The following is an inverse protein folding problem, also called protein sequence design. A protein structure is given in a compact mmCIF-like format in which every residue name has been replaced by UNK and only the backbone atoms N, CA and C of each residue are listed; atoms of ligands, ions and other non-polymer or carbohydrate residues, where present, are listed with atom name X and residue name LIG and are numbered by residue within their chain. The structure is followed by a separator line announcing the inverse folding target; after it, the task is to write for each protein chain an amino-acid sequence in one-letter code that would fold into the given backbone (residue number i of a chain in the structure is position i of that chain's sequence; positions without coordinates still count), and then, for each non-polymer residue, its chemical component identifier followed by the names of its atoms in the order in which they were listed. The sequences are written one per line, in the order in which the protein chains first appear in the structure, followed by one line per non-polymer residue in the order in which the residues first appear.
data_IF_899643586878
#
_entry.id   IF_899643586878
#
_cell.length_a   1.000
_cell.length_b   1.000
_cell.length_c   1.000
_cell.angle_alpha   90.00
_cell.angle_beta   90.00
_cell.angle_gamma   90.00
#
_symmetry.space_group_name_H-M   'P 1'
#
loop_
_entity.id
_entity.type
_entity.pdbx_description
1 polymer ?
#
# COMPACT_ATOMS: atom_id res chain seq x y z
N UNK A 1 -7.39 7.44 5.31
CA UNK A 1 -8.49 6.03 4.66
C UNK A 1 -7.57 5.28 3.90
N UNK A 2 -7.31 4.19 4.70
CA UNK A 2 -5.84 3.45 3.96
C UNK A 2 -7.04 1.98 3.22
N UNK A 3 -8.57 2.63 2.68
CA UNK A 3 -9.27 1.59 1.80
C UNK A 3 -8.18 1.83 0.46
N UNK A 4 -7.69 0.22 -0.30
CA UNK A 4 -7.21 0.51 -1.54
C UNK A 4 -8.37 -0.69 -1.96
N UNK A 5 -7.17 -0.55 -3.56
CA UNK A 5 -7.75 -1.16 -4.93
C UNK A 5 -7.62 -2.79 -4.51
N UNK A 6 -7.20 -3.26 -3.63
CA UNK A 6 -6.18 -4.76 -3.70
C UNK A 6 -7.18 -4.96 -2.55
N UNK A 7 -8.15 -4.64 -1.71
CA UNK A 7 -8.74 -4.85 -0.32
C UNK A 7 -10.27 -5.38 -1.14
N UNK A 8 -10.21 -6.15 -1.19
CA UNK A 8 -12.08 -7.12 -2.12
C UNK A 8 -11.84 -7.13 -3.54
N UNK A 9 -10.81 -7.37 -4.15
CA UNK A 9 -10.30 -6.67 -5.16
C UNK A 9 -11.34 -7.82 -6.54
N UNK A 10 -11.86 -9.20 -6.19
CA UNK A 10 -12.44 -9.94 -6.86
C UNK A 10 -14.12 -9.09 -6.96
N UNK A 11 -14.51 -8.49 -5.73
CA UNK A 11 -15.76 -7.64 -5.96
C UNK A 11 -15.53 -7.15 -6.40
N UNK A 12 -14.49 -6.12 -6.46
CA UNK A 12 -14.37 -4.95 -7.29
C UNK A 12 -14.28 -4.68 -9.06
N UNK A 13 -14.04 -6.35 -9.14
CA UNK A 13 -13.76 -6.45 -10.75
C UNK A 13 -12.36 -6.45 -11.09
N UNK A 14 -11.25 -6.35 -10.08
CA UNK A 14 -10.04 -6.50 -10.70
C UNK A 14 -9.52 -8.08 -10.52
N UNK A 15 -8.65 -8.04 -11.95
CA UNK A 15 -7.78 -9.45 -12.21
C UNK A 15 -6.20 -9.22 -10.99
N UNK A 16 -6.13 -10.35 -10.58
CA UNK A 16 -5.19 -9.77 -9.96
C UNK A 16 -3.71 -11.43 -9.98
N UNK A 17 -2.49 -11.06 -10.36
CA UNK A 17 -1.54 -11.81 -10.69
C UNK A 17 -0.17 -11.37 -10.29
N UNK A 18 -0.05 -12.43 -9.78
CA UNK A 18 1.39 -12.92 -8.91
C UNK A 18 2.66 -13.05 -10.30
N UNK A 19 3.69 -11.61 -9.98
CA UNK A 19 4.40 -11.81 -11.38
C UNK A 19 5.83 -12.38 -10.51
N UNK A 20 6.09 -12.73 -9.26
CA UNK A 20 7.24 -12.98 -8.60
C UNK A 20 7.50 -12.43 -7.64
N UNK A 21 8.77 -12.67 -7.37
CA UNK A 21 9.44 -11.78 -6.04
C UNK A 21 10.43 -10.84 -6.73
N UNK A 22 10.73 -9.76 -5.90
CA UNK A 22 11.64 -8.41 -6.29
C UNK A 22 12.94 -8.33 -5.40
N UNK A 23 13.78 -8.31 -5.34
CA UNK A 23 14.55 -7.46 -4.62
C UNK A 23 14.90 -5.78 -4.33
N UNK A 24 14.23 -5.89 -3.41
CA UNK A 24 14.42 -4.29 -3.20
C UNK A 24 15.41 -3.60 -1.85
N UNK A 25 16.44 -3.34 -2.32
CA UNK A 25 17.51 -2.79 -1.20
C UNK A 25 17.85 -4.04 -0.48
N UNK A 26 18.03 -4.62 0.55
CA UNK A 26 18.28 -5.84 1.31
C UNK A 26 17.19 -6.72 1.48
N UNK A 27 15.96 -6.30 0.37
CA UNK A 27 14.72 -7.25 1.45
C UNK A 27 13.94 -7.98 0.06
N UNK A 28 13.13 -9.00 0.13
CA UNK A 28 12.50 -9.63 -0.79
C UNK A 28 10.91 -9.08 -0.63
N UNK A 29 10.33 -8.52 -1.87
CA UNK A 29 8.72 -8.69 -1.97
C UNK A 29 7.91 -9.26 -2.98
N UNK A 30 7.12 -10.06 -2.87
CA UNK A 30 5.73 -10.59 -3.80
C UNK A 30 5.20 -9.35 -4.42
N UNK A 31 5.34 -9.15 -5.36
CA UNK A 31 5.03 -8.74 -7.00
C UNK A 31 3.88 -8.57 -7.67
N UNK A 32 2.80 -7.95 -7.34
CA UNK A 32 1.53 -8.50 -7.52
C UNK A 32 0.77 -7.28 -8.49
N UNK A 33 0.18 -7.99 -9.69
CA UNK A 33 -0.73 -7.08 -10.38
C UNK A 33 -1.70 -7.33 -10.25
N UNK A 34 -2.47 -5.69 -9.99
CA UNK A 34 -4.03 -5.54 -10.28
C UNK A 34 -4.20 -5.00 -11.34
N UNK A 35 -5.34 -5.16 -12.15
CA UNK A 35 -6.08 -4.68 -13.33
C UNK A 35 -7.29 -4.82 -13.29
N UNK A 36 -8.01 -3.69 -13.99
CA UNK A 36 -9.58 -3.22 -14.29
C UNK A 36 -9.05 -2.41 -15.47
N UNK A 37 -9.55 -3.03 -16.44
CA UNK A 37 -9.65 -2.61 -18.02
C UNK A 37 -8.71 -2.35 -18.07
N UNK A 38 -8.07 -0.34 -18.11
CA UNK A 38 -6.47 -0.36 -19.10
C UNK A 38 -5.87 0.31 -17.38
N UNK A 39 -6.65 0.30 -16.50
CA UNK A 39 -5.93 0.14 -15.52
C UNK A 39 -5.08 -0.77 -14.33
N UNK A 40 -3.80 -0.51 -14.26
CA UNK A 40 -2.93 -1.35 -13.91
C UNK A 40 -2.15 -0.60 -12.56
N UNK A 41 -2.36 -1.20 -11.32
CA UNK A 41 -1.72 -1.63 -10.03
C UNK A 41 -0.34 -2.20 -10.05
N UNK A 42 0.73 -2.07 -9.62
CA UNK A 42 1.42 -3.25 -8.86
C UNK A 42 2.09 -2.72 -7.77
N UNK A 43 1.63 -3.75 -6.87
CA UNK A 43 1.91 -4.10 -5.43
C UNK A 43 2.95 -4.96 -5.19
N UNK A 44 3.55 -4.35 -4.02
CA UNK A 44 5.19 -4.84 -3.42
C UNK A 44 4.58 -5.22 -1.99
N UNK A 45 4.89 -6.68 -1.68
CA UNK A 45 3.97 -7.42 -0.37
C UNK A 45 5.58 -7.97 0.79
N UNK A 46 5.89 -7.27 1.41
CA UNK A 46 7.55 -8.79 2.54
C UNK A 46 7.08 -9.58 2.44
N UNK A 47 7.91 -10.32 1.97
CA UNK A 47 8.00 -12.17 1.68
C UNK A 47 8.21 -12.55 3.14
N UNK A 48 8.24 -11.55 3.91
CA UNK A 48 8.38 -12.58 5.63
C UNK A 48 6.96 -12.16 6.85
N UNK A 49 6.45 -10.91 6.30
CA UNK A 49 4.89 -10.61 7.04
C UNK A 49 3.89 -10.14 6.30
N UNK A 50 4.45 -9.98 5.05
CA UNK A 50 2.91 -9.76 3.42
C UNK A 50 2.79 -8.35 4.24
N UNK A 51 3.31 -7.56 4.83
CA UNK A 51 2.85 -6.34 4.77
C UNK A 51 3.23 -5.59 3.45
N UNK A 52 2.24 -4.77 3.01
CA UNK A 52 2.59 -3.82 2.04
C UNK A 52 3.51 -2.69 2.28
N UNK A 53 4.11 -2.84 1.15
CA UNK A 53 5.88 -2.28 1.37
C UNK A 53 5.38 -0.99 0.14
N UNK A 54 4.84 -1.13 -1.13
CA UNK A 54 4.64 -0.10 -2.26
C UNK A 54 3.72 -0.34 -3.28
N UNK A 55 3.50 0.25 -3.59
CA UNK A 55 2.33 0.86 -4.34
C UNK A 55 2.69 1.80 -6.04
N UNK A 56 2.23 1.19 -6.79
CA UNK A 56 2.48 1.79 -7.91
C UNK A 56 1.59 1.61 -9.06
N UNK A 57 1.15 3.12 -8.81
CA UNK A 57 -0.31 3.04 -9.58
C UNK A 57 0.63 4.18 -11.05
N UNK A 58 -0.12 4.45 -11.92
CA UNK A 58 0.62 5.10 -13.04
C UNK A 58 0.93 6.39 -12.78
N UNK A 59 1.22 7.30 -12.26
CA UNK A 59 1.32 8.82 -11.73
C UNK A 59 2.06 8.85 -10.63
N UNK A 60 2.12 7.64 -10.00
CA UNK A 60 2.50 7.82 -8.42
C UNK A 60 2.87 6.68 -7.74
N UNK A 61 4.27 6.54 -6.75
CA UNK A 61 4.98 5.37 -6.48
C UNK A 61 4.32 5.87 -4.82
N UNK A 62 3.51 5.04 -3.95
CA UNK A 62 3.26 5.32 -2.78
C UNK A 62 4.50 3.60 -1.94
N UNK A 63 5.48 4.37 -1.14
CA UNK A 63 6.15 3.71 -0.41
C UNK A 63 5.93 3.63 1.40
N UNK A 64 5.35 2.41 2.00
CA UNK A 64 4.80 2.61 3.14
C UNK A 64 5.47 2.03 4.35
N UNK A 65 6.13 2.53 5.29
CA UNK A 65 7.20 2.14 6.35
C UNK A 65 6.93 2.66 7.92
N UNK A 66 7.39 2.43 8.83
CA UNK A 66 6.91 2.20 10.34
C UNK A 66 5.85 1.90 10.87
N UNK A 67 5.62 0.79 9.91
CA UNK A 67 4.40 -0.04 10.98
C UNK A 67 4.38 0.08 12.37
N UNK A 68 3.29 0.43 13.19
CA UNK A 68 2.92 0.48 14.29
C UNK A 68 1.48 0.00 14.56
N UNK A 69 1.65 -1.15 15.79
CA UNK A 69 0.29 -1.52 16.52
C UNK A 69 -0.38 -0.28 16.86
N UNK A 70 -1.89 -0.11 16.26
CA UNK A 70 -2.41 0.53 17.17
C UNK A 70 -4.06 -0.13 17.10
N UNK A 71 -4.24 -0.56 18.85
CA UNK A 71 -4.80 -1.29 18.78
C UNK A 71 -4.53 -2.59 18.52
N UNK A 72 -5.42 -3.13 17.79
CA UNK A 72 -5.36 -4.65 17.20
C UNK A 72 -4.74 -4.39 15.82
N UNK A 73 -4.62 -3.22 15.20
CA UNK A 73 -4.33 -2.83 13.83
C UNK A 73 -2.99 -2.34 13.11
N UNK A 74 -2.16 -3.11 12.32
CA UNK A 74 -0.58 -2.46 11.98
C UNK A 74 -1.19 -1.61 11.23
N UNK A 75 -0.30 -0.19 11.33
CA UNK A 75 -0.66 0.91 10.59
C UNK A 75 0.55 1.40 9.57
N UNK A 76 1.15 1.98 8.67
CA UNK A 76 2.09 2.61 8.91
C UNK A 76 2.08 4.11 9.45
N UNK A 77 3.06 4.27 9.53
CA UNK A 77 3.41 5.56 10.32
C UNK A 77 4.28 6.31 9.38
N UNK A 78 4.76 5.88 8.19
CA UNK A 78 5.29 7.26 6.52
C UNK A 78 4.89 6.70 5.53
N UNK A 79 4.56 7.12 4.95
CA UNK A 79 4.10 7.09 3.63
C UNK A 79 4.75 8.26 2.84
N UNK A 80 5.77 7.74 1.83
CA UNK A 80 6.45 8.49 0.81
C UNK A 80 5.72 8.24 -0.50
N UNK A 81 5.62 9.31 -1.09
CA UNK A 81 4.66 9.34 -2.42
C UNK A 81 6.04 10.33 -3.20
N UNK A 82 5.93 9.85 -4.19
CA UNK A 82 6.77 10.35 -5.60
C UNK A 82 5.70 10.10 -6.89
N UNK A 83 6.35 10.90 -7.53
CA UNK A 83 5.91 11.05 -9.09
C UNK A 83 6.26 11.53 -10.08
N UNK A 84 6.56 11.05 -11.33
CA UNK A 84 7.62 11.27 -12.38
C UNK A 84 6.94 12.70 -13.40
N UNK A 85 5.53 12.63 -12.92
CA UNK A 85 5.20 13.94 -13.61
C UNK A 85 4.88 15.29 -13.04
N UNK A 86 5.56 15.46 -11.46
CA UNK A 86 5.18 16.62 -10.54
C UNK A 86 6.77 16.23 -10.02
N UNK A 87 7.18 18.01 -9.92
CA UNK A 87 7.86 18.29 -9.67
C UNK A 87 8.58 17.95 -8.13
N UNK A 88 7.79 17.70 -6.90
CA UNK A 88 7.69 17.50 -6.24
C UNK A 88 7.54 16.19 -4.91
N UNK A 89 8.12 16.08 -4.79
CA UNK A 89 7.91 14.41 -4.08
C UNK A 89 7.74 14.68 -2.48
N UNK A 90 6.79 14.30 -1.94
CA UNK A 90 6.81 14.34 -0.03
C UNK A 90 6.28 13.10 0.02
N UNK A 91 6.77 13.47 1.78
CA UNK A 91 6.79 12.34 2.90
C UNK A 91 5.55 12.90 3.54
N UNK A 92 4.21 11.62 3.85
CA UNK A 92 3.68 11.58 5.40
C UNK A 92 3.68 11.29 6.36
N UNK A 93 4.19 12.27 7.84
CA UNK A 93 4.33 11.48 8.57
C UNK A 93 3.42 11.23 9.85
N UNK A 94 2.88 9.90 10.00
CA UNK A 94 1.71 9.76 11.18
C UNK A 94 1.80 9.98 12.98
N UNK A 95 1.81 11.03 13.07
CA UNK A 95 2.33 11.42 14.23
C UNK A 95 1.87 10.48 15.50
N UNK A 96 -0.11 10.76 14.67
CA UNK A 96 -0.85 9.99 15.77
C UNK A 96 -2.31 9.38 15.70
N UNK A 97 -2.32 8.62 16.02
CA UNK A 97 -3.65 8.01 15.41
C UNK A 97 -4.53 8.00 16.52
N UNK A 98 -5.38 8.12 16.91
CA UNK A 98 -6.84 8.08 17.98
C UNK A 98 -7.28 7.04 17.58
N UNK A 99 -7.92 6.07 18.45
CA UNK A 99 -8.64 4.93 18.01
C UNK A 99 -9.62 4.75 19.14
N UNK A 100 -9.50 5.89 19.64
CA UNK A 100 -11.07 6.25 20.59
C UNK A 100 -12.07 6.94 19.29
N UNK A 101 -11.68 7.82 18.46
CA UNK A 101 -12.62 8.20 17.37
C UNK A 101 -13.03 7.35 16.61
N UNK A 102 -14.52 7.31 15.82
CA UNK A 102 -14.90 6.94 15.08
C UNK A 102 -13.84 6.27 13.71
N UNK A 103 -13.67 5.59 13.41
CA UNK A 103 -12.82 4.92 12.51
C UNK A 103 -13.73 4.87 10.94
N UNK A 104 -13.73 4.80 10.23
CA UNK A 104 -14.31 4.24 9.01
C UNK A 104 -14.69 2.96 8.91
N UNK A 105 -14.92 1.99 8.42
CA UNK A 105 -15.25 0.13 8.91
C UNK A 105 -13.83 0.06 7.78
N UNK A 106 -13.53 0.63 6.75
CA UNK A 106 -12.84 0.31 5.42
C UNK A 106 -11.21 0.75 5.63
N UNK A 107 -11.17 1.69 7.12
CA UNK A 107 -9.97 2.38 7.18
C UNK A 107 -8.56 1.32 7.25
N UNK A 108 -7.54 1.18 7.04
CA UNK A 108 -6.18 -0.01 7.32
C UNK A 108 -7.06 -1.23 6.79
N UNK A 109 -7.87 -1.74 6.16
CA UNK A 109 -7.63 -2.85 5.32
C UNK A 109 -6.27 -3.06 4.27
N UNK A 110 -5.84 -4.38 4.59
CA UNK A 110 -4.63 -4.81 4.00
C UNK A 110 -4.92 -6.26 3.51
#
# INVERSE_FOLDING_TARGET
NFDNDFIDWENKGFEAKLLGKEKIGEQYYFKVELTKNVNKTIYFFDVKNYMLYREIKKDEILTYSDYRKVGQLLMPYRIESSSPKKDSDYVMLINKIDINKELPKNTFKF
#
